data_IF_862681732275
#
_entry.id   IF_862681732275
#
_cell.length_a   1.000
_cell.length_b   1.000
_cell.length_c   1.000
_cell.angle_alpha   90.00
_cell.angle_beta   90.00
_cell.angle_gamma   90.00
#
_symmetry.space_group_name_H-M   'P 1'
#
loop_
_entity.id
_entity.type
_entity.pdbx_description
1 polymer ?
#
# COMPACT_ATOMS: atom_id res chain seq x y z
N UNK A 1 24.79 71.23 -10.16
CA UNK A 1 23.69 71.54 -11.46
C UNK A 1 22.78 70.18 -11.32
N UNK A 2 21.51 70.57 -11.29
CA UNK A 2 20.98 69.51 -11.39
C UNK A 2 19.59 69.86 -12.65
N UNK A 3 19.79 68.77 -13.20
CA UNK A 3 18.25 68.51 -14.24
C UNK A 3 18.27 66.72 -14.52
N UNK A 4 16.62 66.50 -13.91
CA UNK A 4 15.98 65.25 -14.35
C UNK A 4 15.54 64.62 -15.25
N UNK A 5 16.08 62.95 -15.64
CA UNK A 5 15.45 62.91 -16.68
C UNK A 5 13.98 62.20 -15.83
N UNK A 6 12.54 62.47 -16.21
CA UNK A 6 11.64 61.81 -15.84
C UNK A 6 11.29 60.26 -16.11
N UNK A 7 11.19 59.51 -15.67
CA UNK A 7 10.50 58.21 -16.02
C UNK A 7 9.33 58.15 -15.99
N UNK A 8 8.84 58.48 -17.52
CA UNK A 8 8.00 57.80 -18.04
C UNK A 8 7.03 56.71 -18.17
N UNK A 9 7.16 55.73 -17.15
CA UNK A 9 6.90 54.75 -16.55
C UNK A 9 6.25 54.62 -15.46
N UNK A 10 5.92 55.81 -14.58
CA UNK A 10 5.09 56.18 -13.62
C UNK A 10 3.61 56.87 -14.12
N UNK A 11 3.71 57.27 -15.40
CA UNK A 11 2.40 58.01 -15.80
C UNK A 11 1.23 57.47 -16.24
N UNK A 12 1.17 55.95 -16.20
CA UNK A 12 0.49 54.73 -17.05
C UNK A 12 -0.58 54.01 -16.05
N UNK A 13 0.04 54.29 -14.62
CA UNK A 13 -0.32 53.27 -13.57
C UNK A 13 -1.72 53.68 -13.22
N UNK A 14 -2.09 55.12 -12.87
CA UNK A 14 -3.23 55.88 -12.47
C UNK A 14 -4.66 56.46 -13.46
N UNK A 15 -4.52 55.27 -14.64
CA UNK A 15 -5.79 55.50 -15.05
C UNK A 15 -6.85 54.43 -15.00
N UNK A 16 -7.61 54.85 -13.81
CA UNK A 16 -8.29 54.20 -13.40
C UNK A 16 -9.48 53.69 -13.98
N UNK A 17 -10.54 52.91 -13.99
CA UNK A 17 -12.07 52.95 -14.93
C UNK A 17 -13.15 53.92 -14.19
N UNK A 18 -12.51 54.43 -13.54
CA UNK A 18 -13.29 56.20 -13.47
C UNK A 18 -12.92 57.52 -14.33
N UNK A 19 -11.38 57.29 -14.51
CA UNK A 19 -11.09 58.36 -15.84
C UNK A 19 -11.38 58.11 -16.92
N UNK A 20 -11.65 56.85 -17.44
CA UNK A 20 -12.44 56.32 -18.97
C UNK A 20 -13.44 56.57 -18.95
N UNK A 21 -14.50 56.39 -17.98
CA UNK A 21 -16.11 56.87 -18.05
C UNK A 21 -16.37 58.24 -17.36
N UNK A 22 -15.39 59.07 -17.00
CA UNK A 22 -15.17 60.21 -17.20
C UNK A 22 -15.01 60.92 -18.55
N UNK A 23 -14.31 60.31 -19.29
CA UNK A 23 -13.57 60.90 -20.39
C UNK A 23 -15.08 60.39 -21.43
N UNK A 24 -15.99 59.54 -21.37
CA UNK A 24 -17.21 58.77 -22.08
C UNK A 24 -18.49 60.04 -21.40
N UNK A 25 -18.14 60.41 -20.85
CA UNK A 25 -18.99 61.36 -20.46
C UNK A 25 -18.78 62.66 -20.70
N UNK A 26 -17.61 63.06 -21.32
CA UNK A 26 -17.39 64.51 -21.45
C UNK A 26 -17.29 64.36 -23.32
N UNK A 27 -17.95 63.39 -23.90
CA UNK A 27 -17.74 63.17 -25.55
C UNK A 27 -19.55 63.10 -25.93
N UNK A 28 -19.91 63.39 -25.10
CA UNK A 28 -21.16 63.44 -25.18
C UNK A 28 -21.88 64.70 -26.66
N UNK A 29 -20.73 65.74 -26.90
CA UNK A 29 -20.81 66.64 -27.88
C UNK A 29 -19.81 66.71 -28.53
N UNK A 30 -19.46 66.06 -29.53
CA UNK A 30 -18.49 66.39 -30.88
C UNK A 30 -18.49 65.43 -31.76
N UNK A 31 -19.32 65.13 -32.38
CA UNK A 31 -19.37 65.06 -34.37
C UNK A 31 -18.98 63.62 -34.68
N UNK A 32 -19.93 62.77 -35.19
CA UNK A 32 -20.33 62.03 -36.53
C UNK A 32 -18.98 62.76 -37.31
N UNK A 33 -18.47 61.29 -37.53
CA UNK A 33 -17.19 61.51 -38.48
C UNK A 33 -16.87 59.97 -38.62
N UNK A 34 -16.92 59.31 -39.87
CA UNK A 34 -16.41 58.28 -40.46
C UNK A 34 -15.68 57.08 -39.64
N UNK A 35 -15.17 57.53 -38.68
CA UNK A 35 -13.97 56.86 -37.82
C UNK A 35 -14.70 55.39 -37.09
N UNK A 36 -15.40 54.94 -37.02
CA UNK A 36 -16.53 54.38 -36.68
C UNK A 36 -16.24 52.24 -36.40
N UNK A 37 -15.43 52.68 -37.94
CA UNK A 37 -14.74 51.48 -38.12
C UNK A 37 -13.78 51.06 -38.19
N UNK A 38 -12.61 52.06 -38.23
CA UNK A 38 -11.31 51.95 -37.49
C UNK A 38 -10.89 51.04 -36.11
N UNK A 39 -12.14 50.64 -35.51
CA UNK A 39 -11.87 49.93 -34.16
C UNK A 39 -12.14 48.26 -34.65
N UNK A 40 -12.26 47.53 -35.63
CA UNK A 40 -12.83 46.31 -36.33
C UNK A 40 -11.75 46.35 -37.32
N UNK A 41 -10.20 46.85 -37.36
CA UNK A 41 -9.12 46.17 -37.47
C UNK A 41 -8.78 44.41 -36.99
N UNK A 42 -9.06 43.76 -38.13
CA UNK A 42 -8.28 42.37 -37.18
C UNK A 42 -7.19 42.67 -36.55
N UNK A 43 -6.97 41.76 -35.40
CA UNK A 43 -5.73 42.29 -34.14
C UNK A 43 -4.65 41.75 -35.14
N UNK A 44 -3.57 42.64 -35.42
CA UNK A 44 -2.44 41.69 -35.96
C UNK A 44 -2.18 40.46 -34.70
N UNK A 45 -1.88 39.15 -35.88
CA UNK A 45 -1.43 38.01 -35.50
C UNK A 45 -1.08 37.82 -33.83
N UNK A 46 -1.58 37.89 -32.90
CA UNK A 46 -0.82 37.57 -31.67
C UNK A 46 -1.10 36.48 -31.73
N UNK A 47 0.23 35.92 -31.55
CA UNK A 47 0.77 34.66 -31.18
C UNK A 47 1.10 33.86 -30.24
N UNK A 48 1.08 34.96 -29.16
CA UNK A 48 1.01 34.69 -27.64
C UNK A 48 0.46 36.01 -26.97
N UNK A 49 -0.91 36.03 -26.67
CA UNK A 49 -1.81 37.45 -26.23
C UNK A 49 -1.24 37.39 -24.94
N UNK A 50 -0.58 36.40 -24.14
CA UNK A 50 0.36 36.58 -22.70
C UNK A 50 1.53 37.76 -22.77
N UNK A 51 2.28 37.65 -23.73
CA UNK A 51 3.26 38.42 -24.08
C UNK A 51 3.40 39.62 -23.89
N UNK A 52 1.93 40.10 -24.50
CA UNK A 52 2.06 42.03 -24.62
C UNK A 52 0.51 42.06 -23.88
N UNK A 53 0.06 41.10 -22.49
CA UNK A 53 -1.17 41.38 -22.22
C UNK A 53 -0.39 42.31 -21.24
N UNK A 54 -1.12 43.96 -21.06
CA UNK A 54 -0.04 45.25 -20.35
C UNK A 54 -0.53 45.01 -18.95
N UNK A 55 -1.44 43.92 -18.14
CA UNK A 55 -1.64 43.85 -16.58
C UNK A 55 -1.36 42.44 -16.48
N UNK A 56 -0.49 42.18 -15.85
CA UNK A 56 0.11 40.62 -15.87
C UNK A 56 -0.29 40.40 -14.41
N UNK A 57 -1.24 41.24 -12.89
CA UNK A 57 -0.74 40.97 -11.87
C UNK A 57 -1.93 39.76 -11.75
N UNK A 58 -2.92 39.45 -12.30
CA UNK A 58 -3.97 38.43 -11.94
C UNK A 58 -3.38 37.13 -11.80
N UNK A 59 -1.77 37.14 -12.68
CA UNK A 59 -0.54 35.95 -12.49
C UNK A 59 -0.88 35.37 -10.83
N UNK A 60 -0.76 36.98 -10.59
CA UNK A 60 -0.55 36.78 -8.58
C UNK A 60 -1.14 36.10 -8.05
N UNK A 61 -2.83 35.62 -8.13
CA UNK A 61 -3.79 34.75 -7.87
C UNK A 61 -3.58 33.33 -7.71
N UNK A 62 -2.48 32.94 -8.71
CA UNK A 62 -2.06 31.46 -9.27
C UNK A 62 -1.25 31.45 -8.51
N UNK A 63 0.37 32.24 -8.75
CA UNK A 63 1.46 31.71 -7.89
C UNK A 63 1.17 31.47 -5.99
N UNK A 64 0.20 32.69 -5.82
CA UNK A 64 -0.03 32.25 -4.50
C UNK A 64 -1.24 31.22 -3.96
N UNK A 65 -1.81 30.32 -5.34
CA UNK A 65 -2.70 29.29 -5.04
C UNK A 65 -1.29 28.09 -4.88
N UNK A 66 -0.38 28.38 -5.61
CA UNK A 66 0.83 27.38 -5.29
C UNK A 66 2.08 27.23 -4.48
N UNK A 67 1.56 28.49 -3.25
CA UNK A 67 2.36 28.57 -2.55
C UNK A 67 2.32 28.08 -1.36
N UNK A 68 3.13 27.83 -0.43
CA UNK A 68 3.04 27.05 0.52
C UNK A 68 4.42 27.74 1.56
N UNK A 69 4.18 27.53 3.23
CA UNK A 69 4.70 27.73 4.16
C UNK A 69 6.04 27.27 4.34
N UNK A 70 5.67 25.91 4.07
CA UNK A 70 6.81 24.81 4.48
C UNK A 70 6.05 23.37 3.98
N UNK A 71 7.29 22.14 3.97
CA UNK A 71 7.27 20.88 3.06
C UNK A 71 8.02 20.08 4.32
N UNK A 72 7.10 19.19 3.80
CA UNK A 72 8.24 18.06 5.00
C UNK A 72 7.90 16.81 4.00
N UNK A 73 8.79 15.50 4.23
CA UNK A 73 9.03 14.30 3.68
C UNK A 73 8.36 13.08 4.36
N UNK A 74 7.51 12.47 3.96
CA UNK A 74 7.06 10.92 4.56
C UNK A 74 7.27 9.72 3.67
N UNK A 75 6.90 8.32 4.11
CA UNK A 75 6.90 7.43 3.52
C UNK A 75 5.61 6.95 3.49
N UNK A 76 4.82 6.89 2.24
CA UNK A 76 3.72 6.40 2.22
C UNK A 76 3.90 4.93 1.75
N UNK A 77 3.16 4.33 3.34
CA UNK A 77 3.53 3.05 3.50
C UNK A 77 2.25 2.19 3.82
N UNK A 78 0.87 1.89 2.92
CA UNK A 78 0.45 1.11 2.74
C UNK A 78 0.63 -0.61 2.06
N UNK A 79 0.15 -1.91 2.14
CA UNK A 79 0.37 -2.81 1.44
C UNK A 79 0.48 -2.44 0.13
N UNK A 80 1.08 -1.76 -0.77
CA UNK A 80 1.37 -1.33 -1.89
C UNK A 80 2.49 -2.10 -2.40
N UNK A 81 3.64 -2.46 -1.58
CA UNK A 81 4.73 -3.12 -2.14
C UNK A 81 5.62 -1.28 -2.45
N UNK A 82 5.37 -0.29 -2.04
CA UNK A 82 6.38 0.17 -3.19
C UNK A 82 7.01 1.39 -1.99
N UNK A 83 6.12 1.50 -0.89
CA UNK A 83 6.93 2.65 0.04
C UNK A 83 7.33 4.50 -0.03
N UNK A 84 6.73 4.54 -1.53
CA UNK A 84 7.23 5.65 -2.08
C UNK A 84 7.48 7.13 -1.12
N UNK A 85 8.14 7.51 -1.53
CA UNK A 85 8.91 9.04 -0.91
C UNK A 85 7.94 10.08 -1.73
N UNK A 86 6.76 10.47 -0.54
CA UNK A 86 6.60 11.75 -0.85
C UNK A 86 6.75 12.99 -0.41
N UNK A 87 6.48 14.25 -0.83
CA UNK A 87 6.91 15.32 -0.02
C UNK A 87 5.48 16.58 -0.17
N UNK A 88 4.97 16.75 0.92
CA UNK A 88 3.96 17.29 1.60
C UNK A 88 4.31 18.41 1.20
N UNK A 89 3.32 19.26 1.47
CA UNK A 89 3.16 20.96 1.53
C UNK A 89 2.21 21.37 2.03
N UNK A 90 2.51 22.73 3.11
CA UNK A 90 1.95 22.59 4.29
C UNK A 90 1.54 24.27 4.38
N UNK A 91 -0.15 24.97 4.37
CA UNK A 91 -0.23 26.14 4.56
C UNK A 91 -0.75 26.22 5.73
N UNK A 92 -0.94 27.23 6.35
CA UNK A 92 -1.71 27.55 7.65
C UNK A 92 -1.93 26.16 8.28
N UNK A 93 -0.80 25.33 8.53
CA UNK A 93 -1.07 24.07 9.39
C UNK A 93 -1.93 23.17 8.33
N UNK A 94 -2.19 23.65 7.12
CA UNK A 94 -2.51 22.34 6.64
C UNK A 94 -2.12 21.96 5.49
N UNK A 95 -1.99 20.27 5.71
CA UNK A 95 -1.84 20.08 4.41
C UNK A 95 -2.65 20.01 2.75
N UNK A 96 -2.18 20.97 2.17
CA UNK A 96 -2.66 21.16 0.56
C UNK A 96 -1.96 20.40 -0.51
N UNK A 97 -1.26 19.48 -0.36
CA UNK A 97 -0.76 19.00 -1.67
C UNK A 97 -0.08 17.84 -1.21
N UNK A 98 0.28 16.97 -1.55
CA UNK A 98 1.28 15.60 -1.99
C UNK A 98 1.95 15.88 -3.29
N UNK A 99 2.99 15.62 -3.38
CA UNK A 99 4.17 15.09 -4.77
C UNK A 99 5.58 14.13 -4.53
N UNK A 100 5.12 13.17 -5.26
CA UNK A 100 6.46 12.76 -5.47
C UNK A 100 8.26 13.51 -5.04
N UNK A 101 8.70 12.75 -4.39
CA UNK A 101 9.95 13.49 -3.80
C UNK A 101 11.11 13.06 -4.96
N UNK A 102 12.08 13.49 -5.54
CA UNK A 102 12.87 13.18 -6.66
C UNK A 102 14.26 12.84 -5.88
N UNK A 103 14.03 12.32 -4.80
CA UNK A 103 15.44 12.20 -3.79
C UNK A 103 15.91 11.02 -3.82
N UNK A 104 15.63 9.79 -4.47
CA UNK A 104 15.84 8.23 -4.10
C UNK A 104 17.48 7.72 -3.92
N UNK A 105 18.10 8.81 -4.92
CA UNK A 105 19.53 8.58 -5.52
C UNK A 105 20.14 8.90 -4.11
N UNK A 106 19.79 9.83 -2.76
CA UNK A 106 20.08 10.60 -1.75
C UNK A 106 19.67 9.15 -0.48
N UNK A 107 19.23 8.48 -0.94
CA UNK A 107 18.88 7.36 -0.17
C UNK A 107 20.07 6.27 -0.10
N UNK A 108 20.27 5.45 1.39
CA UNK A 108 21.39 4.94 1.19
C UNK A 108 21.17 3.80 2.43
N UNK A 109 21.96 2.91 2.14
CA UNK A 109 21.73 1.70 3.47
C UNK A 109 23.01 2.13 4.17
N UNK A 110 23.01 1.35 5.46
CA UNK A 110 24.23 1.09 6.63
C UNK A 110 25.37 0.73 5.71
N UNK A 111 25.55 0.42 4.53
CA UNK A 111 26.86 -0.42 3.93
C UNK A 111 27.26 0.03 2.95
N UNK A 112 26.65 1.83 2.76
CA UNK A 112 27.44 2.85 2.30
C UNK A 112 26.53 2.83 0.43
N UNK A 113 25.71 1.64 0.32
CA UNK A 113 25.03 1.49 -1.12
C UNK A 113 24.00 2.52 -1.36
N UNK A 114 23.77 3.15 -2.01
CA UNK A 114 23.16 4.09 -2.80
C UNK A 114 21.84 3.84 -3.85
N UNK A 115 20.90 3.99 -4.13
CA UNK A 115 19.70 3.97 -5.23
C UNK A 115 20.27 4.69 -6.44
N UNK A 116 20.20 4.38 -7.76
CA UNK A 116 20.22 4.97 -8.63
C UNK A 116 19.02 5.81 -9.33
N UNK A 117 19.31 7.18 -10.14
CA UNK A 117 17.99 8.63 -10.17
C UNK A 117 17.10 7.73 -10.78
N UNK A 118 16.79 6.42 -11.41
CA UNK A 118 15.90 5.82 -11.97
C UNK A 118 14.61 5.29 -11.78
N UNK A 119 15.06 5.42 -10.16
CA UNK A 119 13.74 5.54 -9.40
C UNK A 119 12.88 6.35 -9.02
N UNK A 120 13.38 7.40 -9.66
CA UNK A 120 12.37 8.91 -9.60
C UNK A 120 11.58 8.58 -11.03
N UNK A 121 10.13 9.11 -10.37
CA UNK A 121 9.68 9.72 -8.94
C UNK A 121 8.98 8.68 -8.32
N UNK A 122 8.52 7.56 -9.09
CA UNK A 122 7.31 6.65 -8.26
C UNK A 122 6.28 7.57 -7.64
N UNK A 123 5.37 6.83 -7.23
CA UNK A 123 4.12 7.12 -6.11
C UNK A 123 3.33 7.24 -7.24
N UNK A 124 1.80 7.35 -6.80
CA UNK A 124 0.80 6.87 -7.65
C UNK A 124 -0.96 7.53 -7.49
N UNK A 125 -1.31 7.58 -7.64
CA UNK A 125 -2.91 7.96 -7.36
C UNK A 125 -3.05 8.74 -6.38
N UNK A 126 -3.41 7.25 -6.06
CA UNK A 126 -3.57 7.51 -4.65
C UNK A 126 -2.83 7.85 -3.43
N UNK A 127 -1.19 7.55 -3.25
CA UNK A 127 -0.50 8.28 -2.48
C UNK A 127 -0.58 9.88 -3.07
N UNK A 128 -0.95 10.39 -4.11
CA UNK A 128 -1.52 11.94 -4.09
C UNK A 128 -2.48 12.56 -3.85
N UNK A 129 -3.88 11.74 -3.09
CA UNK A 129 -4.76 11.64 -2.13
C UNK A 129 -4.76 11.63 -0.63
N UNK A 130 -3.64 11.86 -0.39
CA UNK A 130 -3.26 11.07 0.93
C UNK A 130 -4.02 12.18 2.23
N UNK A 131 -4.02 13.49 1.87
CA UNK A 131 -4.70 14.40 2.63
C UNK A 131 -6.24 14.04 2.49
N UNK A 132 -7.11 13.94 1.72
CA UNK A 132 -8.38 12.59 1.97
C UNK A 132 -8.80 12.07 3.13
N UNK A 133 -7.41 11.08 3.20
CA UNK A 133 -7.46 10.30 4.76
C UNK A 133 -7.34 11.25 5.73
N UNK A 134 -6.65 12.28 6.02
CA UNK A 134 -6.12 12.91 7.12
C UNK A 134 -7.51 14.00 7.50
N UNK A 135 -8.14 14.59 6.71
CA UNK A 135 -9.17 15.67 6.89
C UNK A 135 -10.79 15.02 6.07
N UNK A 136 -10.62 14.32 5.20
CA UNK A 136 -11.66 13.60 5.12
C UNK A 136 -13.09 13.00 6.11
N UNK A 137 -14.64 12.37 5.57
CA UNK A 137 -15.24 12.26 6.74
C UNK A 137 -14.89 10.82 7.24
N UNK A 138 -14.52 10.36 7.00
CA UNK A 138 -13.91 8.87 7.59
C UNK A 138 -12.58 8.69 8.79
N UNK A 139 -11.88 9.91 8.77
CA UNK A 139 -11.08 10.18 9.73
C UNK A 139 -11.69 9.96 11.31
N UNK A 140 -11.24 8.73 11.85
CA UNK A 140 -11.49 8.31 13.34
C UNK A 140 -10.36 9.70 14.37
N UNK A 141 -11.22 10.41 14.83
CA UNK A 141 -11.11 11.67 15.48
C UNK A 141 -10.68 11.37 17.24
N UNK A 142 -10.75 9.85 17.31
CA UNK A 142 -10.90 9.44 19.03
C UNK A 142 -11.15 7.70 19.12
N UNK A 143 -11.06 7.72 20.33
CA UNK A 143 -11.03 6.51 20.66
C UNK A 143 -12.70 5.72 20.64
N UNK A 144 -13.45 5.07 20.13
CA UNK A 144 -15.06 4.43 20.10
C UNK A 144 -14.74 3.11 20.21
N UNK A 145 -16.20 3.04 21.25
CA UNK A 145 -16.30 1.32 21.96
C UNK A 145 -17.48 1.10 21.34
N UNK A 146 -18.14 -0.03 20.40
CA UNK A 146 -19.26 -0.76 20.33
C UNK A 146 -20.15 -0.64 21.72
N UNK A 147 -21.53 -0.10 21.77
CA UNK A 147 -21.98 0.29 22.93
C UNK A 147 -22.59 -1.31 23.69
N UNK A 148 -23.14 -2.24 23.02
CA UNK A 148 -23.24 -3.43 23.62
C UNK A 148 -22.16 -3.86 23.72
N UNK A 149 -20.70 -3.56 23.44
CA UNK A 149 -19.35 -4.39 23.96
C UNK A 149 -18.96 -3.92 24.98
N UNK A 150 -19.43 -2.15 25.12
CA UNK A 150 -19.03 -1.63 26.52
C UNK A 150 -20.11 -2.07 27.76
N UNK A 151 -21.41 -2.19 27.34
CA UNK A 151 -22.16 -3.04 28.12
C UNK A 151 -22.18 -4.49 28.89
N UNK A 152 -21.69 -4.95 27.53
CA UNK A 152 -20.94 -6.40 28.44
C UNK A 152 -19.81 -6.41 29.27
N UNK A 153 -18.93 -5.09 28.99
CA UNK A 153 -17.55 -5.11 29.58
C UNK A 153 -17.99 -4.80 31.37
N UNK A 154 -18.84 -4.15 31.30
CA UNK A 154 -19.57 -2.93 32.53
C UNK A 154 -20.08 -4.15 33.32
N UNK A 155 -20.91 -5.02 32.74
CA UNK A 155 -21.57 -6.07 33.61
C UNK A 155 -20.82 -7.31 33.85
N UNK A 156 -19.40 -7.09 33.82
CA UNK A 156 -18.21 -8.12 34.31
C UNK A 156 -17.51 -9.24 33.46
N UNK A 157 -17.67 -8.90 31.72
CA UNK A 157 -17.94 -10.40 31.11
C UNK A 157 -18.53 -11.41 31.18
N UNK A 158 -19.68 -11.40 31.79
CA UNK A 158 -20.56 -12.37 31.85
C UNK A 158 -19.82 -13.47 30.52
N UNK A 159 -20.13 -14.81 30.72
CA UNK A 159 -19.66 -16.36 29.86
C UNK A 159 -20.83 -16.10 29.17
N UNK A 160 -20.17 -15.57 27.41
CA UNK A 160 -21.11 -15.91 26.06
C UNK A 160 -21.20 -17.50 25.67
N UNK A 161 -20.32 -18.39 26.42
CA UNK A 161 -20.09 -19.85 26.27
C UNK A 161 -21.48 -20.24 26.92
N UNK A 162 -21.86 -20.11 28.08
CA UNK A 162 -21.97 -20.39 28.98
C UNK A 162 -23.33 -19.95 29.13
N UNK A 163 -23.72 -18.79 28.66
CA UNK A 163 -25.14 -17.80 29.05
C UNK A 163 -25.43 -17.63 27.29
N UNK A 164 -25.56 -18.43 26.34
CA UNK A 164 -25.65 -18.17 24.62
C UNK A 164 -26.37 -17.04 24.22
N UNK A 165 -27.89 -16.68 24.90
CA UNK A 165 -28.82 -15.90 24.87
C UNK A 165 -28.03 -14.19 25.12
N UNK A 166 -26.70 -14.20 26.11
CA UNK A 166 -26.69 -12.93 26.08
C UNK A 166 -25.60 -12.57 24.93
N UNK A 167 -25.08 -13.20 23.91
CA UNK A 167 -24.90 -12.71 22.70
C UNK A 167 -26.02 -11.72 21.81
N UNK A 168 -27.24 -12.30 21.32
CA UNK A 168 -28.06 -11.58 21.31
C UNK A 168 -28.33 -10.17 21.95
N UNK A 169 -28.38 -10.02 23.79
CA UNK A 169 -28.66 -9.04 24.68
C UNK A 169 -27.54 -8.09 24.10
N UNK A 170 -26.08 -8.67 23.69
CA UNK A 170 -24.58 -7.46 23.69
C UNK A 170 -24.53 -7.64 22.32
N UNK A 171 -25.73 -7.82 21.47
CA UNK A 171 -25.48 -8.04 19.48
C UNK A 171 -24.30 -8.28 19.30
N UNK A 172 -23.67 -9.37 19.89
CA UNK A 172 -22.48 -10.20 19.22
C UNK A 172 -23.34 -11.23 17.93
N UNK A 173 -24.45 -11.60 17.72
CA UNK A 173 -24.63 -12.06 16.52
C UNK A 173 -25.21 -10.89 15.62
N UNK A 174 -25.40 -9.73 15.86
CA UNK A 174 -25.49 -8.47 14.85
C UNK A 174 -24.45 -7.37 14.47
N UNK A 175 -23.13 -7.63 14.96
CA UNK A 175 -22.17 -7.21 14.58
C UNK A 175 -22.65 -6.09 13.59
N UNK A 176 -22.52 -4.83 13.53
CA UNK A 176 -22.86 -3.79 12.81
C UNK A 176 -23.61 -2.96 12.41
N UNK A 177 -24.20 -3.63 13.33
CA UNK A 177 -25.86 -2.72 13.72
C UNK A 177 -26.10 -2.41 14.72
N UNK A 178 -24.52 -2.07 15.45
CA UNK A 178 -25.21 -1.11 16.59
C UNK A 178 -24.37 0.16 16.52
N UNK A 179 -24.45 1.30 17.36
CA UNK A 179 -23.83 2.29 17.22
C UNK A 179 -22.05 2.25 18.13
N UNK A 180 -21.52 2.95 18.26
CA UNK A 180 -20.12 3.13 18.51
C UNK A 180 -20.16 4.71 19.71
N UNK A 181 -20.11 4.19 21.08
CA UNK A 181 -19.70 5.34 22.13
C UNK A 181 -18.75 5.90 22.03
N UNK A 182 -17.98 7.46 22.12
CA UNK A 182 -17.22 8.02 22.22
C UNK A 182 -16.65 8.01 23.69
N UNK A 183 -15.00 7.83 23.45
CA UNK A 183 -14.57 7.41 25.34
C UNK A 183 -13.47 8.15 25.38
N UNK A 184 -12.59 8.19 26.23
CA UNK A 184 -11.66 8.81 26.86
C UNK A 184 -10.21 7.80 26.32
N UNK A 185 -9.15 8.44 26.22
CA UNK A 185 -7.75 7.06 26.18
C UNK A 185 -7.83 6.38 27.35
N UNK A 186 -7.59 6.95 28.65
CA UNK A 186 -7.65 6.22 29.72
C UNK A 186 -8.90 4.83 29.93
N UNK A 187 -10.11 5.34 29.42
CA UNK A 187 -11.13 4.43 29.56
C UNK A 187 -10.69 3.11 28.09
N UNK A 188 -10.64 3.41 27.22
CA UNK A 188 -9.87 2.69 26.07
C UNK A 188 -9.36 1.91 26.40
N UNK A 189 -7.87 2.09 27.42
CA UNK A 189 -7.04 1.41 28.03
C UNK A 189 -7.73 0.60 28.78
N UNK A 190 -8.33 0.76 29.81
CA UNK A 190 -8.68 0.16 30.77
C UNK A 190 -9.72 -0.74 30.56
N UNK A 191 -10.68 -0.67 29.07
CA UNK A 191 -11.44 -1.73 28.48
C UNK A 191 -10.58 -2.57 28.05
N UNK A 192 -9.63 -2.21 27.67
CA UNK A 192 -8.67 -3.26 26.25
C UNK A 192 -8.16 -3.96 27.31
N UNK A 193 -7.67 -3.73 28.83
CA UNK A 193 -6.69 -4.42 29.77
C UNK A 193 -8.00 -5.21 30.44
N UNK A 194 -8.96 -4.96 30.70
CA UNK A 194 -10.26 -5.31 31.09
C UNK A 194 -10.17 -7.04 30.48
N UNK A 195 -11.01 -6.43 28.56
CA UNK A 195 -11.22 -7.99 28.22
C UNK A 195 -10.19 -8.52 27.50
N UNK A 196 -8.46 -8.24 28.23
CA UNK A 196 -7.83 -8.76 27.61
C UNK A 196 -7.84 -10.05 28.93
N UNK A 197 -7.51 -9.39 29.94
CA UNK A 197 -7.81 -10.16 31.06
C UNK A 197 -9.24 -11.36 31.24
N UNK A 198 -10.52 -10.66 31.12
CA UNK A 198 -11.45 -11.41 31.07
C UNK A 198 -11.05 -12.66 29.78
N UNK A 199 -11.03 -12.46 28.53
CA UNK A 199 -10.89 -13.39 27.50
C UNK A 199 -9.44 -14.36 28.15
N UNK A 200 -8.42 -14.06 28.93
CA UNK A 200 -7.11 -14.88 29.00
C UNK A 200 -8.06 -15.68 29.95
N UNK A 201 -8.46 -14.98 31.21
CA UNK A 201 -9.28 -16.17 32.29
C UNK A 201 -10.51 -16.76 31.97
N UNK A 202 -11.06 -16.84 31.10
CA UNK A 202 -12.54 -17.06 31.02
C UNK A 202 -12.09 -18.61 30.28
N UNK A 203 -11.16 -18.71 29.09
CA UNK A 203 -10.50 -19.47 28.06
C UNK A 203 -9.16 -20.49 28.66
N UNK A 204 -8.82 -19.93 29.95
CA UNK A 204 -7.54 -20.93 30.10
C UNK A 204 -8.14 -22.30 30.75
N UNK A 205 -7.51 -23.25 30.83
CA UNK A 205 -7.72 -24.55 31.60
C UNK A 205 -8.70 -25.40 30.98
N UNK A 206 -9.02 -26.23 31.86
CA UNK A 206 -9.96 -27.59 30.84
C UNK A 206 -11.29 -26.80 30.80
N UNK A 207 -11.90 -25.80 31.43
CA UNK A 207 -13.12 -25.23 31.43
C UNK A 207 -13.20 -24.14 30.31
N UNK A 208 -12.02 -23.69 30.22
CA UNK A 208 -11.38 -23.04 28.74
C UNK A 208 -11.61 -23.83 27.62
N UNK A 209 -11.34 -24.73 27.68
CA UNK A 209 -11.18 -25.87 26.33
C UNK A 209 -12.28 -26.20 25.84
N UNK A 210 -13.22 -26.78 27.41
CA UNK A 210 -14.68 -26.98 27.03
C UNK A 210 -15.85 -25.63 26.72
N UNK A 211 -15.24 -24.90 26.74
CA UNK A 211 -16.09 -23.95 26.17
C UNK A 211 -15.77 -23.36 24.62
N UNK A 212 -14.40 -23.70 24.10
CA UNK A 212 -13.87 -23.93 23.19
C UNK A 212 -14.48 -24.73 22.15
N UNK A 213 -14.36 -25.77 22.73
CA UNK A 213 -14.91 -26.73 22.22
C UNK A 213 -16.63 -26.56 22.25
N UNK A 214 -17.64 -26.53 22.77
CA UNK A 214 -18.73 -26.19 22.60
C UNK A 214 -18.84 -24.95 21.78
N UNK A 215 -18.30 -23.94 21.68
CA UNK A 215 -18.30 -22.96 20.73
C UNK A 215 -17.61 -23.11 18.94
N UNK A 216 -17.55 -24.54 18.81
CA UNK A 216 -17.65 -24.96 17.56
C UNK A 216 -16.01 -24.85 16.70
N UNK A 217 -14.86 -24.46 18.08
CA UNK A 217 -13.48 -24.74 17.85
C UNK A 217 -13.03 -25.87 17.29
N UNK A 218 -12.24 -25.91 16.15
CA UNK A 218 -11.79 -27.17 15.75
C UNK A 218 -10.44 -27.44 16.33
N UNK A 219 -10.47 -28.69 16.71
CA UNK A 219 -9.73 -29.30 17.61
C UNK A 219 -8.02 -28.94 17.42
N UNK A 220 -7.97 -28.89 15.97
CA UNK A 220 -6.51 -28.91 15.50
C UNK A 220 -6.21 -26.91 15.67
N UNK A 221 -6.98 -26.32 16.45
CA UNK A 221 -6.68 -24.81 16.79
C UNK A 221 -6.60 -24.86 18.01
N UNK A 222 -6.35 -26.15 18.82
CA UNK A 222 -5.94 -25.82 20.14
C UNK A 222 -4.83 -26.83 20.44
N UNK A 223 -4.45 -27.15 19.35
CA UNK A 223 -2.88 -28.18 19.50
C UNK A 223 -1.81 -27.23 20.14
N UNK A 224 -1.73 -26.13 20.05
CA UNK A 224 -0.87 -25.30 20.51
C UNK A 224 -1.42 -23.79 21.26
N UNK A 225 -2.19 -24.66 22.04
CA UNK A 225 -3.01 -23.91 23.27
C UNK A 225 -2.61 -23.94 24.62
N UNK A 226 -2.10 -24.78 24.63
CA UNK A 226 -0.98 -24.80 26.37
C UNK A 226 -1.91 -24.95 27.13
N UNK A 227 -3.15 -24.79 27.68
CA UNK A 227 -4.44 -24.38 28.09
C UNK A 227 -4.38 -23.11 28.73
N UNK A 228 -3.55 -21.97 27.78
CA UNK A 228 -3.41 -20.79 28.19
C UNK A 228 -4.58 -20.13 26.97
N UNK A 229 -5.18 -19.33 28.06
CA UNK A 229 -6.46 -18.47 27.31
C UNK A 229 -5.77 -17.33 26.53
N UNK A 230 -4.89 -17.01 26.93
CA UNK A 230 -3.87 -15.78 26.03
C UNK A 230 -3.90 -16.01 24.56
N UNK A 231 -3.54 -17.66 24.20
CA UNK A 231 -3.40 -18.31 23.15
C UNK A 231 -4.72 -17.82 22.24
N UNK A 232 -6.03 -17.68 22.42
CA UNK A 232 -7.25 -17.34 21.98
C UNK A 232 -7.22 -16.03 21.29
N UNK A 233 -6.02 -15.22 21.90
CA UNK A 233 -6.47 -13.97 21.86
C UNK A 233 -5.28 -13.84 20.44
N UNK A 234 -5.91 -13.38 19.35
CA UNK A 234 -5.47 -12.79 17.99
C UNK A 234 -4.82 -12.21 17.35
N UNK A 235 -3.68 -11.69 17.87
CA UNK A 235 -3.31 -10.05 17.80
C UNK A 235 -2.38 -10.40 15.96
N UNK A 236 -3.31 -9.24 15.08
CA UNK A 236 -2.34 -9.47 13.86
C UNK A 236 -2.06 -7.96 13.42
N UNK A 237 -0.30 -7.53 12.95
CA UNK A 237 -0.45 -6.71 12.28
C UNK A 237 -1.58 -6.26 10.95
N UNK A 238 -2.01 -4.83 10.78
CA UNK A 238 -2.71 -4.62 9.72
C UNK A 238 -1.39 -4.08 8.68
N UNK A 239 -1.61 -4.61 7.37
CA UNK A 239 -0.51 -3.98 6.58
C UNK A 239 -0.87 -2.71 6.50
N UNK A 240 -1.45 -1.93 6.59
CA UNK A 240 -1.93 -0.80 6.53
C UNK A 240 -1.09 0.33 7.72
N UNK A 241 0.09 -0.51 8.39
CA UNK A 241 0.65 -0.32 9.44
C UNK A 241 2.10 -0.62 9.22
N UNK A 242 2.43 -0.71 7.80
CA UNK A 242 3.75 -1.45 7.92
C UNK A 242 4.99 -0.56 8.27
N UNK A 243 4.94 0.37 8.94
CA UNK A 243 5.84 0.77 9.87
C UNK A 243 6.27 0.18 10.62
N UNK A 244 7.82 0.45 11.80
CA UNK A 244 7.77 0.26 12.80
C UNK A 244 7.02 -0.33 13.78
N UNK A 245 6.14 0.51 13.78
CA UNK A 245 5.15 0.39 14.82
C UNK A 245 3.57 -1.15 14.58
N UNK A 246 3.32 -0.92 13.60
CA UNK A 246 2.53 -2.16 13.34
C UNK A 246 3.38 -3.53 13.20
N UNK A 247 4.37 -3.81 12.38
CA UNK A 247 5.32 -4.50 12.09
C UNK A 247 5.78 -5.11 13.77
N UNK A 248 6.90 -4.55 14.67
CA UNK A 248 7.29 -4.88 15.39
C UNK A 248 6.93 -4.32 16.69
N UNK A 249 5.55 -2.95 17.28
CA UNK A 249 4.51 -3.52 18.36
C UNK A 249 3.72 -4.14 18.45
N UNK A 250 2.72 -4.76 17.46
CA UNK A 250 1.54 -5.37 17.45
C UNK A 250 2.25 -7.00 17.93
N UNK A 251 3.71 -7.60 17.00
CA UNK A 251 4.09 -8.56 17.37
C UNK A 251 5.04 -8.77 19.19
N UNK A 252 5.39 -7.76 19.48
CA UNK A 252 6.27 -7.24 20.75
C UNK A 252 4.95 -7.69 21.97
N UNK A 253 4.10 -6.96 21.99
CA UNK A 253 2.42 -6.74 22.17
C UNK A 253 1.94 -8.51 22.49
N UNK A 254 1.49 -8.88 21.60
CA UNK A 254 1.35 -10.54 21.29
C UNK A 254 2.11 -11.56 22.29
N UNK A 255 3.45 -11.33 22.35
CA UNK A 255 4.49 -11.83 23.31
C UNK A 255 4.41 -11.63 24.31
N UNK A 256 4.28 -10.30 24.76
CA UNK A 256 4.12 -9.49 25.76
C UNK A 256 2.74 -9.83 27.24
N UNK A 257 1.98 -10.75 26.02
CA UNK A 257 0.92 -11.23 26.76
C UNK A 257 1.16 -12.45 27.86
N UNK A 258 2.32 -13.06 27.16
CA UNK A 258 2.97 -14.22 28.66
C UNK A 258 2.76 -13.74 29.67
N UNK A 259 2.92 -12.44 30.14
CA UNK A 259 3.21 -11.98 31.38
C UNK A 259 1.26 -11.87 32.23
N UNK A 260 0.76 -11.63 30.90
CA UNK A 260 -1.05 -11.98 31.90
C UNK A 260 -1.15 -13.13 32.03
N UNK A 261 -0.51 -14.37 30.96
CA UNK A 261 -0.87 -15.71 31.21
C UNK A 261 -0.54 -16.32 32.90
N UNK A 262 0.74 -15.68 33.02
CA UNK A 262 1.56 -16.16 34.03
C UNK A 262 0.87 -15.65 34.77
N UNK A 263 0.27 -14.56 35.21
CA UNK A 263 -0.76 -14.02 36.53
C UNK A 263 -1.97 -14.90 36.46
N UNK A 264 -2.76 -15.92 35.37
CA UNK A 264 -4.17 -15.96 34.80
C UNK A 264 -3.35 -17.72 35.56
N UNK A 265 -2.90 -17.93 34.90
CA UNK A 265 -2.11 -19.31 35.24
C UNK A 265 -1.46 -19.52 36.44
N UNK A 266 -1.40 -18.67 37.01
CA UNK A 266 0.33 -18.86 38.29
C UNK A 266 1.44 -19.56 37.44
N UNK A 267 1.55 -19.75 36.28
CA UNK A 267 2.80 -20.70 36.00
C UNK A 267 3.90 -19.33 35.86
N UNK A 268 5.16 -20.26 35.77
CA UNK A 268 6.81 -19.82 35.83
C UNK A 268 6.71 -19.39 34.17
N UNK A 269 7.67 -18.71 33.51
CA UNK A 269 8.43 -18.30 32.54
C UNK A 269 8.36 -19.07 31.60
N UNK A 270 8.56 -20.79 31.73
CA UNK A 270 9.19 -21.47 30.74
C UNK A 270 8.01 -22.04 30.26
N UNK A 271 6.73 -21.85 31.44
CA UNK A 271 5.48 -22.50 31.12
C UNK A 271 4.55 -21.29 30.33
N UNK A 272 4.72 -20.00 30.28
CA UNK A 272 3.48 -18.92 30.13
C UNK A 272 3.78 -18.61 28.63
N UNK A 273 2.36 -18.61 27.95
CA UNK A 273 2.38 -18.42 26.72
C UNK A 273 1.44 -17.14 25.97
N UNK A 274 2.74 -16.81 25.30
CA UNK A 274 1.62 -15.09 24.90
C UNK A 274 0.77 -15.22 23.63
N UNK A 275 -0.15 -14.37 23.05
CA UNK A 275 -0.80 -14.49 22.42
C UNK A 275 -0.41 -14.80 20.97
N UNK A 276 -1.18 -15.50 19.83
CA UNK A 276 -0.85 -15.72 18.85
C UNK A 276 -1.21 -14.79 17.75
N UNK A 277 -0.10 -14.86 17.06
CA UNK A 277 0.48 -14.08 15.60
C UNK A 277 -0.33 -14.66 14.69
N UNK A 278 -0.73 -13.75 13.40
CA UNK A 278 -1.52 -14.33 12.49
C UNK A 278 -0.54 -14.08 11.65
N UNK A 279 -0.41 -15.53 11.08
CA UNK A 279 0.38 -15.09 9.51
C UNK A 279 -0.37 -14.74 8.34
N UNK A 280 -0.29 -13.52 7.95
CA UNK A 280 -0.40 -13.01 6.74
C UNK A 280 -0.14 -13.07 5.37
N UNK A 281 0.73 -13.88 5.49
CA UNK A 281 1.74 -13.82 3.74
C UNK A 281 1.06 -15.25 2.94
N UNK A 282 0.40 -16.57 3.75
CA UNK A 282 0.03 -17.44 3.63
C UNK A 282 -1.67 -17.19 3.44
N UNK A 283 -1.97 -16.46 4.24
CA UNK A 283 -3.24 -16.31 4.31
C UNK A 283 -4.32 -15.52 3.42
N UNK A 284 -3.63 -14.01 2.86
CA UNK A 284 -3.71 -13.67 1.63
C UNK A 284 -3.68 -14.19 0.33
N UNK A 285 -2.58 -15.42 0.62
CA UNK A 285 -2.39 -16.26 -0.55
C UNK A 285 -1.35 -15.52 -1.39
N UNK A 286 -1.02 -14.60 -0.75
CA UNK A 286 0.47 -13.78 -1.36
C UNK A 286 1.68 -14.78 -1.77
N UNK A 287 1.74 -15.66 -1.01
CA UNK A 287 2.79 -16.61 -0.51
C UNK A 287 2.50 -17.53 -1.80
N UNK A 288 3.89 -17.83 -2.17
CA UNK A 288 3.86 -18.54 -4.01
C UNK A 288 4.65 -19.74 -3.30
N UNK A 289 3.53 -20.95 -2.77
CA UNK A 289 3.98 -22.39 -2.27
C UNK A 289 4.76 -22.85 -3.28
N UNK A 290 4.78 -22.82 -4.12
CA UNK A 290 6.21 -23.23 -5.17
C UNK A 290 7.37 -22.87 -4.93
N UNK A 291 7.64 -22.13 -4.44
CA UNK A 291 9.04 -21.07 -4.38
C UNK A 291 9.63 -21.90 -2.95
N UNK A 292 9.05 -22.32 -2.04
CA UNK A 292 9.78 -22.84 -0.91
C UNK A 292 9.76 -24.47 -1.42
N UNK A 293 8.89 -25.05 -2.12
CA UNK A 293 9.39 -26.43 -2.54
C UNK A 293 10.06 -26.20 -3.55
N UNK A 294 10.35 -25.27 -4.41
CA UNK A 294 11.91 -25.73 -5.63
C UNK A 294 13.05 -25.16 -4.68
N UNK A 295 12.54 -23.87 -3.88
CA UNK A 295 14.23 -23.84 -3.31
C UNK A 295 14.57 -23.78 -1.90
N UNK A 296 13.89 -23.98 -0.88
CA UNK A 296 13.63 -23.63 0.42
C UNK A 296 13.51 -22.38 0.94
N UNK A 297 13.02 -21.48 0.37
CA UNK A 297 12.98 -20.00 0.24
C UNK A 297 11.93 -19.58 1.00
N UNK A 298 11.43 -18.82 1.75
CA UNK A 298 10.32 -18.42 1.61
C UNK A 298 9.18 -17.63 0.38
N UNK A 299 10.12 -17.03 -0.23
CA UNK A 299 9.92 -16.10 -1.32
C UNK A 299 11.47 -15.76 -1.74
N UNK A 300 11.29 -15.35 -3.30
CA UNK A 300 12.27 -14.91 -4.01
C UNK A 300 11.87 -14.07 -4.88
N UNK A 301 12.60 -12.64 -5.07
CA UNK A 301 11.80 -12.06 -6.22
C UNK A 301 12.95 -11.09 -6.52
N UNK A 302 13.11 -10.47 -7.80
CA UNK A 302 14.03 -9.58 -8.30
C UNK A 302 13.78 -8.56 -7.66
N UNK A 303 14.72 -7.45 -8.46
CA UNK A 303 14.09 -5.61 -8.19
C UNK A 303 13.46 -5.75 -9.40
N UNK A 304 12.67 -4.73 -9.78
CA UNK A 304 11.96 -4.33 -11.24
C UNK A 304 12.81 -3.93 -12.07
N UNK A 305 13.72 -3.06 -11.15
CA UNK A 305 14.62 -2.40 -12.05
C UNK A 305 16.00 -3.12 -12.96
N UNK A 306 16.00 -4.66 -12.54
CA UNK A 306 16.73 -5.64 -13.49
C UNK A 306 15.70 -5.94 -14.20
N UNK A 307 14.68 -5.68 -14.87
CA UNK A 307 14.08 -5.70 -16.31
C UNK A 307 14.71 -4.77 -17.24
N UNK A 308 15.30 -4.00 -16.79
CA UNK A 308 16.13 -3.36 -18.44
C UNK A 308 17.12 -4.10 -18.60
N UNK A 309 17.84 -5.00 -17.65
CA UNK A 309 18.51 -6.22 -18.63
C UNK A 309 18.10 -7.32 -19.58
N UNK A 310 16.41 -7.31 -19.41
CA UNK A 310 16.02 -8.38 -20.11
C UNK A 310 15.62 -7.62 -20.57
N UNK A 311 15.88 -9.12 -22.47
CA UNK A 311 15.11 -9.14 -23.62
C UNK A 311 13.94 -9.85 -23.94
N UNK A 312 13.28 -10.30 -23.15
CA UNK A 312 12.33 -11.04 -23.22
C UNK A 312 11.24 -10.92 -21.63
N UNK A 313 10.24 -9.90 -21.92
CA UNK A 313 9.61 -10.49 -20.29
C UNK A 313 8.39 -10.45 -20.26
N UNK A 314 7.93 -11.78 -19.68
CA UNK A 314 6.50 -12.66 -19.52
C UNK A 314 5.93 -12.75 -18.24
N UNK A 315 4.84 -11.88 -18.72
CA UNK A 315 3.79 -11.47 -17.47
C UNK A 315 2.54 -12.70 -17.90
N UNK A 316 2.91 -13.53 -16.59
CA UNK A 316 1.40 -14.30 -16.60
C UNK A 316 0.79 -13.59 -15.40
N UNK A 317 -0.27 -13.98 -15.29
CA UNK A 317 -1.28 -13.31 -14.68
C UNK A 317 -0.97 -12.20 -13.73
N UNK A 318 -0.03 -10.91 -14.16
CA UNK A 318 0.27 -10.03 -13.71
C UNK A 318 -0.04 -8.86 -14.29
N UNK A 319 -0.76 -7.72 -13.36
CA UNK A 319 -0.90 -6.39 -13.70
C UNK A 319 0.33 -5.34 -13.82
N UNK A 320 0.96 -5.05 -14.45
CA UNK A 320 2.15 -4.15 -13.77
C UNK A 320 1.93 -2.74 -13.74
N UNK A 321 1.04 -2.56 -14.75
CA UNK A 321 0.42 -1.43 -14.78
C UNK A 321 -0.26 -1.04 -14.14
N UNK A 322 -1.10 -1.14 -13.52
CA UNK A 322 -2.36 -1.06 -12.45
C UNK A 322 -1.89 -1.28 -11.09
N UNK A 323 -1.43 -2.36 -11.13
CA UNK A 323 -0.92 -2.94 -9.54
C UNK A 323 0.18 -2.42 -8.96
N UNK A 324 1.23 -2.37 -9.85
CA UNK A 324 2.63 -1.86 -9.79
C UNK A 324 3.25 -0.58 -10.45
N UNK A 325 2.04 0.62 -10.65
CA UNK A 325 1.95 1.61 -11.19
C UNK A 325 3.57 2.90 -11.20
N UNK A 326 4.31 2.69 -9.70
CA UNK A 326 5.33 3.27 -9.41
C UNK A 326 6.29 3.06 -10.42
N UNK A 327 6.50 1.57 -10.62
CA UNK A 327 7.46 0.98 -11.15
C UNK A 327 7.19 0.09 -12.75
N UNK A 328 6.17 0.53 -13.53
CA UNK A 328 5.45 0.51 -14.93
C UNK A 328 6.16 1.27 -15.76
N UNK A 329 7.05 1.77 -15.28
CA UNK A 329 8.12 2.82 -16.72
C UNK A 329 9.47 1.21 -16.82
N UNK A 330 9.06 0.74 -16.04
CA UNK A 330 10.71 -0.45 -16.21
C UNK A 330 10.24 -1.44 -17.52
N UNK A 331 8.91 -1.77 -17.43
CA UNK A 331 8.50 -2.11 -18.72
C UNK A 331 8.54 -1.18 -20.02
N UNK A 332 8.22 -0.27 -19.60
CA UNK A 332 8.49 0.80 -20.83
C UNK A 332 10.08 0.93 -20.94
N UNK A 333 10.72 0.83 -20.28
CA UNK A 333 12.21 1.09 -20.91
C UNK A 333 12.83 -0.09 -21.10
N UNK A 334 12.01 -1.56 -21.01
CA UNK A 334 12.51 -2.74 -21.30
C UNK A 334 11.88 -2.66 -23.27
N UNK A 335 10.83 -2.18 -23.19
CA UNK A 335 10.27 -1.80 -25.01
C UNK A 335 11.32 -0.96 -25.19
N UNK A 336 11.63 0.24 -25.17
CA UNK A 336 12.55 1.36 -25.50
C UNK A 336 13.89 0.61 -26.41
N UNK A 337 14.21 -0.45 -25.20
CA UNK A 337 15.69 -1.25 -25.48
C UNK A 337 15.06 -2.09 -26.60
N UNK A 338 14.31 -1.97 -27.32
CA UNK A 338 13.68 -3.40 -28.27
C UNK A 338 13.63 -4.67 -27.49
N UNK A 339 13.10 -5.13 -26.02
CA UNK A 339 12.76 -5.87 -25.19
C UNK A 339 11.55 -6.30 -26.12
N UNK A 340 11.47 -7.38 -25.78
CA UNK A 340 9.60 -8.16 -26.03
C UNK A 340 8.77 -8.24 -24.96
N UNK A 341 7.59 -8.08 -24.63
CA UNK A 341 6.64 -8.24 -23.97
C UNK A 341 5.70 -9.08 -24.35
N UNK A 342 5.49 -10.13 -23.21
CA UNK A 342 4.39 -11.04 -23.34
C UNK A 342 3.49 -10.87 -21.97
N UNK A 343 2.00 -11.25 -22.67
CA UNK A 343 0.86 -11.24 -21.16
C UNK A 343 -0.18 -12.20 -21.69
N UNK A 344 0.15 -13.15 -20.38
CA UNK A 344 -0.57 -14.01 -20.25
C UNK A 344 -1.59 -13.94 -19.31
N UNK A 345 -3.03 -13.49 -19.74
CA UNK A 345 -3.47 -13.18 -19.12
C UNK A 345 -5.13 -14.01 -19.56
N UNK A 346 -6.61 -14.13 -18.70
CA UNK A 346 -7.72 -14.69 -19.41
C UNK A 346 -7.98 -12.99 -20.05
N UNK A 347 -8.13 -12.06 -19.49
CA UNK A 347 -8.81 -10.71 -20.04
C UNK A 347 -7.93 -9.88 -20.53
N UNK A 348 -8.19 -9.33 -21.54
CA UNK A 348 -7.20 -8.29 -22.18
C UNK A 348 -6.56 -6.71 -21.62
N UNK A 349 -6.02 -7.83 -20.53
CA UNK A 349 -5.45 -6.32 -19.07
C UNK A 349 -4.65 -5.08 -19.69
N UNK A 350 -4.40 -3.90 -18.60
CA UNK A 350 -3.32 -2.49 -19.23
C UNK A 350 -2.23 -3.30 -20.15
N UNK A 351 -1.32 -4.26 -19.47
CA UNK A 351 -0.47 -4.21 -19.51
C UNK A 351 -0.62 -5.04 -21.35
N UNK A 352 -1.51 -5.43 -21.49
CA UNK A 352 -1.44 -6.28 -23.06
C UNK A 352 -2.03 -5.25 -24.14
N UNK A 353 -2.12 -4.19 -23.21
CA UNK A 353 -2.13 -2.96 -24.84
C UNK A 353 -1.01 -2.69 -25.24
N UNK A 354 -0.01 -3.00 -24.67
CA UNK A 354 1.56 -2.41 -24.31
C UNK A 354 2.48 -3.91 -24.92
N UNK A 355 1.67 -5.03 -24.51
CA UNK A 355 2.50 -5.90 -25.05
C UNK A 355 2.49 -6.50 -26.68
N UNK A 356 3.89 -7.62 -26.87
CA UNK A 356 3.83 -7.79 -28.62
C UNK A 356 2.73 -9.10 -28.85
N UNK A 357 2.87 -9.71 -27.33
CA UNK A 357 1.91 -10.92 -27.54
C UNK A 357 0.94 -11.20 -26.43
N UNK A 358 -0.05 -10.74 -26.64
CA UNK A 358 -1.39 -11.54 -25.61
C UNK A 358 -1.70 -12.61 -25.83
N UNK A 359 -1.80 -13.52 -25.05
CA UNK A 359 -1.88 -15.07 -24.83
C UNK A 359 -3.28 -14.87 -23.92
N UNK A 360 -4.57 -15.08 -24.37
CA UNK A 360 -5.90 -15.06 -23.44
C UNK A 360 -5.65 -16.96 -23.47
N UNK A 361 -5.58 -16.89 -21.58
CA UNK A 361 -5.79 -18.25 -20.98
C UNK A 361 -7.25 -18.40 -20.27
N UNK A 362 -7.58 -19.91 -19.76
CA UNK A 362 -8.94 -20.02 -19.17
C UNK A 362 -8.09 -19.76 -18.06
N UNK A 363 -9.39 -19.13 -16.84
CA UNK A 363 -9.04 -19.28 -15.21
C UNK A 363 -8.84 -20.55 -15.30
N UNK A 364 -7.54 -20.88 -13.61
CA UNK A 364 -7.37 -22.27 -13.60
C UNK A 364 -6.32 -22.60 -13.73
N UNK A 365 -6.70 -23.82 -14.59
CA UNK A 365 -4.93 -24.24 -15.28
C UNK A 365 -4.52 -24.56 -16.46
N UNK A 366 -5.15 -23.25 -16.94
CA UNK A 366 -5.17 -22.55 -18.44
C UNK A 366 -3.17 -22.22 -18.73
N UNK A 367 -3.19 -21.59 -17.78
CA UNK A 367 -1.79 -21.10 -17.52
C UNK A 367 -0.28 -21.99 -17.35
N UNK A 368 -0.87 -23.18 -16.27
CA UNK A 368 -0.21 -24.07 -16.23
C UNK A 368 0.39 -25.50 -17.64
N UNK A 369 -0.86 -25.50 -17.84
CA UNK A 369 -0.91 -26.35 -19.07
C UNK A 369 -0.15 -25.67 -20.56
N UNK A 370 -0.03 -23.97 -20.48
CA UNK A 370 0.69 -23.43 -21.83
C UNK A 370 1.98 -23.80 -20.96
N UNK A 371 2.52 -23.56 -19.65
CA UNK A 371 3.71 -23.56 -19.47
C UNK A 371 4.85 -24.78 -19.80
N UNK A 372 3.64 -26.00 -19.48
CA UNK A 372 4.32 -27.79 -19.44
C UNK A 372 4.73 -27.49 -21.03
N UNK A 373 3.94 -26.83 -22.02
CA UNK A 373 3.55 -27.54 -23.13
C UNK A 373 5.11 -26.42 -23.57
N UNK A 374 5.41 -25.35 -23.12
CA UNK A 374 6.27 -24.57 -23.34
C UNK A 374 7.35 -25.61 -22.81
N UNK A 375 7.47 -26.30 -21.55
CA UNK A 375 8.53 -26.88 -21.04
C UNK A 375 8.96 -28.12 -22.05
N UNK A 376 8.02 -28.85 -22.21
CA UNK A 376 8.17 -30.39 -23.19
C UNK A 376 8.78 -29.97 -24.63
N UNK A 377 8.74 -28.67 -25.17
CA UNK A 377 9.45 -28.17 -26.29
C UNK A 377 10.71 -27.74 -25.93
N UNK A 378 10.87 -27.08 -24.86
CA UNK A 378 12.44 -26.64 -24.71
C UNK A 378 13.26 -28.01 -24.23
N UNK A 379 12.53 -29.14 -23.72
CA UNK A 379 13.40 -30.17 -23.31
C UNK A 379 13.56 -31.01 -24.84
N UNK A 380 12.41 -31.68 -25.56
CA UNK A 380 12.55 -32.19 -26.51
C UNK A 380 13.72 -31.57 -27.65
N UNK A 381 13.36 -29.92 -28.14
CA UNK A 381 14.65 -29.52 -28.95
C UNK A 381 15.72 -29.29 -28.02
N UNK A 382 16.22 -30.16 -27.01
CA UNK A 382 17.35 -29.23 -26.08
C UNK A 382 17.79 -28.29 -25.73
N UNK A 383 16.63 -27.08 -26.02
CA UNK A 383 16.72 -26.03 -25.69
C UNK A 383 17.17 -25.41 -24.30
N UNK A 384 17.70 -26.19 -23.48
CA UNK A 384 18.00 -25.65 -22.23
C UNK A 384 19.79 -25.67 -21.80
N UNK A 385 20.09 -24.82 -20.74
CA UNK A 385 21.52 -25.14 -20.31
C UNK A 385 21.70 -26.42 -19.49
N UNK A 386 22.34 -27.58 -20.14
CA UNK A 386 22.77 -28.22 -19.97
C UNK A 386 23.35 -28.48 -18.30
N UNK A 387 24.51 -27.60 -18.33
CA UNK A 387 25.81 -27.44 -17.26
C UNK A 387 25.32 -27.00 -16.10
N UNK A 388 24.11 -25.80 -16.30
CA UNK A 388 23.30 -25.35 -15.25
C UNK A 388 22.71 -26.00 -14.72
N UNK A 389 21.79 -26.82 -15.64
CA UNK A 389 20.35 -27.55 -15.13
C UNK A 389 21.06 -28.71 -13.72
N UNK A 390 22.14 -29.39 -14.65
CA UNK A 390 22.97 -30.22 -13.79
C UNK A 390 23.53 -29.99 -12.28
N UNK A 391 23.98 -28.80 -12.12
CA UNK A 391 24.73 -27.94 -11.40
C UNK A 391 23.60 -27.37 -10.30
N UNK A 392 22.86 -27.02 -10.49
CA UNK A 392 21.91 -26.13 -9.89
C UNK A 392 20.25 -26.92 -9.60
N UNK A 393 20.20 -28.08 -10.02
CA UNK A 393 18.78 -28.17 -10.02
C UNK A 393 19.23 -29.81 -9.20
N UNK A 394 17.98 -30.60 -9.12
CA UNK A 394 17.71 -32.06 -8.98
C UNK A 394 17.50 -33.05 -9.91
N UNK A 395 17.21 -32.03 -11.35
CA UNK A 395 17.11 -33.34 -12.14
C UNK A 395 18.68 -34.36 -12.41
N UNK A 396 19.25 -34.45 -11.73
CA UNK A 396 20.40 -35.39 -12.26
C UNK A 396 20.49 -36.60 -10.98
N UNK A 397 19.55 -36.31 -9.90
CA UNK A 397 18.93 -36.92 -8.73
C UNK A 397 18.83 -38.52 -9.06
N UNK A 398 19.08 -39.71 -8.76
CA UNK A 398 18.53 -40.84 -8.67
C UNK A 398 17.33 -41.00 -7.61
N UNK A 399 16.29 -41.81 -9.08
CA UNK A 399 14.57 -41.89 -8.01
C UNK A 399 14.79 -43.54 -8.82
N UNK A 400 14.95 -44.31 -7.58
CA UNK A 400 14.09 -45.72 -7.74
C UNK A 400 12.97 -46.02 -8.14
N UNK A 401 12.92 -47.14 -8.53
CA UNK A 401 11.75 -47.16 -9.48
C UNK A 401 10.50 -47.99 -8.92
N UNK A 402 11.26 -48.49 -7.67
CA UNK A 402 9.81 -49.42 -7.02
C UNK A 402 9.62 -48.82 -6.02
N UNK A 403 9.87 -47.31 -5.17
CA UNK A 403 9.43 -46.71 -4.46
C UNK A 403 9.13 -45.03 -4.84
N UNK A 404 10.02 -45.01 -6.06
CA UNK A 404 9.85 -43.44 -6.70
C UNK A 404 9.92 -42.57 -5.70
N UNK A 405 10.88 -42.80 -4.65
CA UNK A 405 11.83 -41.94 -3.52
C UNK A 405 12.67 -41.53 -4.34
N UNK A 406 13.52 -40.47 -4.12
CA UNK A 406 14.61 -40.58 -4.07
C UNK A 406 15.67 -41.59 -3.61
N UNK A 407 17.08 -42.03 -3.82
CA UNK A 407 17.47 -42.95 -3.31
C UNK A 407 18.44 -42.04 -2.87
N UNK A 408 18.72 -42.93 -1.44
CA UNK A 408 19.81 -41.88 -0.28
C UNK A 408 21.23 -42.90 -0.16
N UNK A 409 22.40 -42.17 0.04
CA UNK A 409 23.63 -42.78 -0.02
C UNK A 409 23.75 -43.93 1.55
N UNK A 410 22.69 -43.75 2.50
CA UNK A 410 22.43 -44.68 3.30
C UNK A 410 21.98 -46.12 2.93
N UNK A 411 21.47 -46.31 1.87
CA UNK A 411 20.60 -46.92 1.79
C UNK A 411 21.56 -48.27 0.44
N UNK A 412 22.80 -47.74 0.16
CA UNK A 412 23.87 -48.53 -1.07
C UNK A 412 25.01 -48.25 -0.20
N UNK A 413 25.33 -47.74 1.17
CA UNK A 413 26.93 -47.30 1.90
C UNK A 413 26.58 -47.73 2.65
N UNK A 414 27.25 -48.83 3.22
CA UNK A 414 27.33 -49.20 4.77
C UNK A 414 27.81 -48.12 5.69
N UNK A 415 26.85 -47.69 6.40
CA UNK A 415 27.66 -46.62 7.21
C UNK A 415 28.01 -45.03 7.12
N UNK A 416 26.76 -44.89 5.62
CA UNK A 416 27.23 -43.29 5.35
C UNK A 416 26.64 -42.40 6.42
#
# INVERSE_FOLDING_TARGET
MNHPSKDKSSEIRDRSRRNFIKALGGVGALALNQRVFGGLSPLPHIENPLEHYPDRDWEKVYRDQYRYDHSFTWVCAPNDTHMCRLKAFVRNGVMIRAEQNYDHDRCGDIYGNTMTKAWNPRGCLKGYTFQKRIYGPYRLKGPVVRKGWKEWADDGFPSLSDNPELRTKYKFDSRGTDSFVRVNWDDAFRYTAMGLQAVAGTYSGEEGKNRLMKDGYDPITLTHWNNAGTRTIKLGSNLPLHGLVGKFGIYRFANMLALLDANVRGVGPEEAQGARDWNEYTWRGDQAPGTPYATGLQGSDMDFSDMRFSKLVVQIGKNLVENKMPESHWLNECMERGGKLVCITPDYSAPSAKSDYWIGTRPGLGDLALLLSVAHLIIENKGYDEDFIKKYSDLPLLVRADTLKRLRPEEMIEGY
#
